data_IF_531687539854
#
_entry.id   IF_531687539854
#
_cell.length_a   1.000
_cell.length_b   1.000
_cell.length_c   1.000
_cell.angle_alpha   90.00
_cell.angle_beta   90.00
_cell.angle_gamma   90.00
#
_symmetry.space_group_name_H-M   'P 1'
#
loop_
_entity.id
_entity.type
_entity.pdbx_description
1 polymer ?
#
# COMPACT_ATOMS: atom_id res chain seq x y z
N UNK A 1 7.79 0.95 -7.79
CA UNK A 1 8.80 0.99 -9.05
C UNK A 1 10.53 1.33 -8.13
N UNK A 2 10.36 2.80 -7.86
CA UNK A 2 11.17 3.34 -7.27
C UNK A 2 12.44 2.52 -6.42
N UNK A 3 11.54 1.69 -5.17
CA UNK A 3 12.31 0.82 -4.30
C UNK A 3 12.92 0.07 -4.91
N UNK A 4 12.37 -0.76 -6.02
CA UNK A 4 12.49 -2.21 -6.93
C UNK A 4 14.16 -1.32 -7.69
N UNK A 5 13.74 -0.54 -8.56
CA UNK A 5 15.18 0.06 -9.10
C UNK A 5 16.39 0.23 -8.42
N UNK A 6 16.23 0.64 -6.66
CA UNK A 6 16.94 1.47 -6.17
C UNK A 6 17.67 -0.35 -5.43
N UNK A 7 16.68 -1.31 -5.27
CA UNK A 7 17.26 -2.47 -4.43
C UNK A 7 17.61 -3.30 -5.88
N UNK A 8 17.41 -3.17 -7.04
CA UNK A 8 18.41 -4.20 -8.14
C UNK A 8 19.56 -3.77 -8.59
N UNK A 9 19.97 -2.40 -8.39
CA UNK A 9 20.90 -1.48 -8.55
C UNK A 9 21.61 -1.76 -7.13
N UNK A 10 21.15 -1.84 -6.28
CA UNK A 10 22.14 -2.44 -5.00
C UNK A 10 22.67 -3.77 -5.12
N UNK A 11 21.72 -4.56 -5.33
CA UNK A 11 21.93 -5.83 -5.63
C UNK A 11 23.00 -6.39 -6.71
N UNK A 12 22.88 -5.56 -7.94
CA UNK A 12 23.69 -5.96 -9.22
C UNK A 12 25.17 -4.92 -8.44
N UNK A 13 25.55 -4.34 -7.77
CA UNK A 13 26.49 -3.58 -7.13
C UNK A 13 27.05 -4.62 -5.94
N UNK A 14 26.35 -5.09 -5.34
CA UNK A 14 26.81 -6.78 -4.51
C UNK A 14 27.40 -7.98 -5.52
N UNK A 15 26.53 -8.55 -6.01
CA UNK A 15 26.74 -9.51 -6.67
C UNK A 15 28.32 -9.17 -7.85
N UNK A 16 28.11 -8.01 -8.21
CA UNK A 16 29.31 -6.91 -8.99
C UNK A 16 31.24 -7.76 -8.13
N UNK A 17 30.61 -6.81 -6.81
CA UNK A 17 31.69 -6.96 -6.13
C UNK A 17 31.54 -8.55 -5.38
N UNK A 18 30.84 -9.12 -4.94
CA UNK A 18 31.02 -10.42 -4.13
C UNK A 18 31.36 -11.59 -4.58
N UNK A 19 30.84 -11.61 -6.37
CA UNK A 19 30.44 -12.93 -7.22
C UNK A 19 30.65 -12.48 -8.99
N UNK A 20 32.05 -11.80 -8.98
CA UNK A 20 32.45 -11.04 -10.26
C UNK A 20 31.98 -11.87 -11.57
N UNK A 21 32.51 -13.53 -11.03
CA UNK A 21 32.18 -14.53 -12.03
C UNK A 21 30.81 -14.49 -12.71
N UNK A 22 29.61 -14.77 -11.72
CA UNK A 22 28.20 -14.91 -11.70
C UNK A 22 27.91 -13.32 -12.81
N UNK A 23 28.58 -12.25 -11.92
CA UNK A 23 28.33 -11.03 -12.70
C UNK A 23 28.25 -11.10 -14.00
N UNK A 24 29.61 -11.47 -14.60
CA UNK A 24 30.01 -11.49 -15.57
C UNK A 24 29.22 -12.57 -16.85
N UNK A 25 28.69 -13.48 -16.31
CA UNK A 25 28.15 -14.63 -17.10
C UNK A 25 27.20 -14.04 -16.87
N UNK A 26 26.11 -13.79 -16.41
CA UNK A 26 24.70 -13.09 -16.22
C UNK A 26 24.79 -11.53 -17.26
N UNK A 27 25.95 -11.14 -17.05
CA UNK A 27 25.54 -10.02 -18.06
C UNK A 27 26.03 -9.95 -19.78
N UNK A 28 27.13 -11.19 -20.04
CA UNK A 28 26.52 -11.56 -21.08
C UNK A 28 25.69 -12.10 -21.39
N UNK A 29 24.85 -12.99 -20.83
CA UNK A 29 23.58 -13.68 -21.42
C UNK A 29 22.68 -13.04 -21.55
N UNK A 30 22.57 -11.48 -21.04
CA UNK A 30 21.71 -10.59 -20.81
C UNK A 30 21.85 -9.61 -21.76
N UNK A 31 22.99 -9.47 -22.21
CA UNK A 31 24.02 -8.55 -22.35
C UNK A 31 23.63 -6.89 -22.02
N UNK A 32 23.83 -7.22 -21.01
CA UNK A 32 23.30 -6.03 -19.50
C UNK A 32 23.87 -5.28 -19.98
N UNK A 33 24.27 -3.58 -19.99
CA UNK A 33 24.63 -2.72 -20.45
C UNK A 33 24.73 -2.03 -18.76
N UNK A 34 25.25 -2.76 -17.76
CA UNK A 34 25.24 -2.13 -16.07
C UNK A 34 25.39 -0.63 -16.05
N UNK A 35 26.39 0.49 -16.83
CA UNK A 35 26.92 1.77 -16.39
C UNK A 35 25.38 2.40 -17.32
N UNK A 36 24.57 2.31 -18.27
CA UNK A 36 24.18 3.12 -19.58
C UNK A 36 22.51 2.40 -18.48
N UNK A 37 22.34 1.09 -18.04
CA UNK A 37 20.92 0.85 -17.76
C UNK A 37 20.55 1.50 -16.55
N UNK A 38 21.99 1.34 -15.19
CA UNK A 38 21.57 2.00 -13.83
C UNK A 38 21.20 3.50 -13.92
N UNK A 39 22.55 3.91 -14.80
CA UNK A 39 22.25 5.59 -14.89
C UNK A 39 20.97 5.96 -15.23
N UNK A 40 20.07 4.93 -16.35
CA UNK A 40 18.64 5.23 -16.47
C UNK A 40 17.71 5.16 -15.95
N UNK A 41 18.04 4.10 -15.15
CA UNK A 41 16.92 3.45 -13.73
C UNK A 41 17.57 5.22 -12.28
N UNK A 42 18.57 5.40 -12.18
CA UNK A 42 18.15 6.61 -11.36
C UNK A 42 17.62 7.64 -11.94
N UNK A 43 17.59 7.77 -13.56
CA UNK A 43 16.99 8.97 -13.55
C UNK A 43 15.63 9.18 -13.72
N UNK A 44 15.40 7.88 -13.77
CA UNK A 44 13.88 7.37 -13.25
C UNK A 44 13.52 7.63 -12.09
N UNK A 45 14.11 7.08 -10.85
CA UNK A 45 13.98 7.20 -9.61
C UNK A 45 13.84 8.85 -9.28
N UNK A 46 14.59 9.21 -9.77
CA UNK A 46 14.77 10.96 -9.55
C UNK A 46 13.91 11.29 -10.15
N UNK A 47 12.83 11.29 -10.98
CA UNK A 47 11.58 11.75 -12.00
C UNK A 47 10.65 11.16 -11.78
N UNK A 48 10.56 10.02 -10.47
CA UNK A 48 9.01 9.41 -10.49
C UNK A 48 8.36 10.27 -9.22
N UNK A 49 6.80 10.54 -10.14
CA UNK A 49 6.00 11.02 -9.51
C UNK A 49 5.31 10.61 -8.46
N UNK A 50 5.73 11.40 -7.10
CA UNK A 50 4.65 10.63 -6.32
C UNK A 50 3.80 11.69 -6.06
N UNK A 51 1.93 10.97 -6.09
CA UNK A 51 1.22 12.16 -6.04
C UNK A 51 1.05 12.96 -3.99
N UNK A 52 1.05 14.04 -4.33
CA UNK A 52 1.18 14.69 -3.11
C UNK A 52 0.06 15.82 -2.97
N UNK A 53 -0.77 15.34 -1.97
CA UNK A 53 -1.53 16.76 -1.42
C UNK A 53 -0.76 17.82 0.20
N UNK A 54 -0.36 18.63 -0.64
CA UNK A 54 0.66 19.88 0.08
C UNK A 54 -0.17 20.09 1.28
N UNK A 55 -1.40 20.94 1.21
CA UNK A 55 -2.30 21.69 2.01
C UNK A 55 -2.54 20.36 3.04
N UNK A 56 -2.95 18.90 2.69
CA UNK A 56 -3.03 17.95 3.94
C UNK A 56 -1.91 17.57 4.37
N UNK A 57 -1.14 17.39 3.69
CA UNK A 57 0.82 16.60 4.03
C UNK A 57 -0.04 15.60 3.77
N UNK A 58 -0.53 14.77 2.79
CA UNK A 58 -0.57 13.32 2.66
C UNK A 58 -0.25 13.16 0.87
N UNK A 59 0.41 12.05 0.93
CA UNK A 59 0.44 11.29 -0.08
C UNK A 59 -1.32 10.97 -1.06
N UNK A 60 -1.44 10.54 -2.17
CA UNK A 60 -2.54 10.96 -2.70
C UNK A 60 -2.60 9.75 -3.35
N UNK A 61 -3.90 8.72 -3.42
CA UNK A 61 -4.06 7.78 -3.90
C UNK A 61 -4.50 7.09 -5.92
N UNK A 62 -4.17 8.67 -6.32
CA UNK A 62 -4.59 9.24 -7.57
C UNK A 62 -4.63 10.75 -7.69
N UNK A 63 -3.79 11.21 -8.89
CA UNK A 63 -4.21 12.50 -9.64
C UNK A 63 -5.74 12.81 -8.86
N UNK A 64 -6.66 12.08 -9.42
CA UNK A 64 -8.38 12.53 -9.34
C UNK A 64 -9.12 11.87 -7.59
N UNK A 65 -7.97 11.77 -7.05
CA UNK A 65 -8.63 11.68 -5.63
C UNK A 65 -9.34 12.34 -5.25
N UNK A 66 -8.36 13.74 -4.63
CA UNK A 66 -9.03 14.78 -4.40
C UNK A 66 -10.09 15.04 -4.67
N UNK A 67 -10.39 15.27 -5.78
CA UNK A 67 -11.78 15.63 -6.44
C UNK A 67 -13.13 14.96 -6.06
N UNK A 68 -12.68 13.54 -5.65
CA UNK A 68 -13.71 12.60 -5.02
C UNK A 68 -14.43 13.40 -3.85
N UNK A 69 -16.25 12.99 -3.96
CA UNK A 69 -16.45 13.58 -2.86
C UNK A 69 -16.21 12.65 -1.76
N UNK A 70 -15.70 13.40 -0.47
CA UNK A 70 -15.15 12.49 0.39
C UNK A 70 -16.05 12.25 1.75
N UNK A 71 -16.51 10.99 1.71
CA UNK A 71 -17.37 10.51 2.86
C UNK A 71 -16.54 9.49 3.96
N UNK A 72 -16.91 8.89 4.73
CA UNK A 72 -16.53 7.47 5.58
C UNK A 72 -17.34 6.20 5.45
N UNK A 73 -16.50 5.12 5.65
CA UNK A 73 -17.03 4.06 5.47
C UNK A 73 -18.86 3.76 5.99
N UNK A 74 -18.73 4.50 7.26
CA UNK A 74 -20.17 4.72 8.32
C UNK A 74 -21.15 5.52 7.09
N UNK A 75 -21.13 6.11 6.32
CA UNK A 75 -22.07 6.78 5.36
C UNK A 75 -22.51 5.66 4.26
N UNK A 76 -21.53 4.36 3.76
CA UNK A 76 -22.11 3.25 3.61
C UNK A 76 -23.45 2.62 4.16
N UNK A 77 -24.80 2.87 3.52
CA UNK A 77 -25.42 1.48 4.00
C UNK A 77 -25.86 0.22 4.02
N UNK A 78 -25.42 -0.38 5.22
CA UNK A 78 -25.60 -1.37 5.82
C UNK A 78 -25.71 -2.80 4.72
N UNK A 79 -26.73 -2.30 4.27
CA UNK A 79 -27.56 -3.48 3.09
C UNK A 79 -26.45 -3.37 1.86
N UNK A 80 -25.57 -2.47 1.73
CA UNK A 80 -24.79 -2.27 0.47
C UNK A 80 -23.38 -2.64 0.91
N UNK A 81 -22.97 -3.43 1.91
CA UNK A 81 -22.05 -3.73 2.48
C UNK A 81 -21.93 -5.25 2.51
N UNK A 82 -20.69 -6.01 1.62
CA UNK A 82 -19.81 -5.66 1.28
C UNK A 82 -19.84 -4.97 -0.19
N UNK A 83 -19.04 -3.68 -0.62
CA UNK A 83 -19.45 -2.47 -2.09
C UNK A 83 -19.06 -3.81 -2.86
N UNK A 84 -17.89 -4.06 -2.80
CA UNK A 84 -17.56 -5.25 -3.82
C UNK A 84 -18.63 -6.33 -4.43
N UNK A 85 -19.69 -6.46 -3.47
CA UNK A 85 -20.82 -7.50 -4.00
C UNK A 85 -22.12 -6.65 -4.29
N UNK A 86 -21.82 -5.10 -4.26
CA UNK A 86 -23.29 -4.31 -4.14
C UNK A 86 -23.19 -3.21 -5.22
N UNK A 87 -22.04 -2.79 -5.67
CA UNK A 87 -21.96 -1.89 -6.17
C UNK A 87 -20.89 -2.58 -7.59
N UNK A 88 -21.74 -1.29 -8.79
CA UNK A 88 -20.45 -2.12 -9.66
C UNK A 88 -19.04 -1.09 -9.86
N UNK A 89 -18.24 -2.00 -10.44
CA UNK A 89 -16.66 -1.38 -10.47
C UNK A 89 -16.47 0.20 -10.61
N UNK A 90 -17.55 0.51 -11.92
CA UNK A 90 -17.82 2.05 -12.14
C UNK A 90 -18.03 2.87 -11.17
N UNK A 91 -18.93 2.47 -10.03
CA UNK A 91 -19.16 3.09 -8.86
C UNK A 91 -18.15 3.49 -7.88
N UNK A 92 -17.39 2.48 -7.71
CA UNK A 92 -16.18 2.05 -6.86
C UNK A 92 -15.47 2.66 -7.16
N UNK A 93 -15.01 2.42 -8.82
CA UNK A 93 -13.73 3.42 -9.06
C UNK A 93 -13.77 5.08 -8.79
N UNK A 94 -14.91 5.41 -9.35
CA UNK A 94 -15.52 6.69 -8.39
C UNK A 94 -15.54 7.55 -7.30
N UNK A 95 -15.90 5.96 -6.68
CA UNK A 95 -15.82 6.83 -4.78
C UNK A 95 -14.67 6.88 -4.08
N UNK A 96 -14.99 7.35 -3.19
CA UNK A 96 -13.61 7.78 -2.42
C UNK A 96 -13.34 6.78 -1.50
N UNK A 97 -14.18 5.31 -1.03
CA UNK A 97 -14.05 3.95 -0.64
C UNK A 97 -12.65 3.64 -1.05
N UNK A 98 -11.66 2.70 -0.70
CA UNK A 98 -11.15 1.98 -1.08
C UNK A 98 -11.13 0.70 -0.29
N UNK A 99 -10.46 -1.11 -1.23
CA UNK A 99 -10.80 -1.57 -0.77
C UNK A 99 -9.36 -1.87 0.84
N UNK A 100 -8.57 -1.84 0.12
CA UNK A 100 -7.07 -1.46 1.02
C UNK A 100 -6.42 -0.59 0.85
N UNK A 101 -5.70 0.27 1.39
CA UNK A 101 -5.18 2.01 0.96
C UNK A 101 -3.28 1.61 0.71
N UNK A 102 -3.34 1.71 -0.81
CA UNK A 102 -2.06 1.27 -1.33
C UNK A 102 -1.17 2.39 -0.69
N UNK A 103 -1.54 3.59 -0.16
CA UNK A 103 -0.57 4.63 0.48
C UNK A 103 -0.21 4.10 1.38
N UNK A 104 -1.18 3.54 2.22
CA UNK A 104 -1.15 3.23 3.93
C UNK A 104 -0.27 1.82 3.57
N UNK A 105 -0.02 0.88 2.53
CA UNK A 105 0.54 -0.05 2.89
C UNK A 105 2.16 0.14 2.42
N UNK A 106 2.13 1.22 1.33
CA UNK A 106 3.90 1.67 1.11
C UNK A 106 4.45 2.30 2.04
N UNK A 107 3.17 3.34 3.18
CA UNK A 107 3.87 3.86 4.39
C UNK A 107 4.51 3.07 5.08
N UNK A 108 3.69 1.41 5.56
CA UNK A 108 3.98 0.66 6.05
C UNK A 108 5.46 0.01 5.38
N UNK A 109 5.60 -0.38 4.70
CA UNK A 109 7.01 -1.28 3.91
C UNK A 109 7.86 -0.33 3.99
N UNK A 110 8.12 1.10 4.14
CA UNK A 110 8.64 1.87 4.25
C UNK A 110 8.95 2.83 5.39
N UNK A 111 8.23 2.31 6.27
CA UNK A 111 7.95 3.44 7.61
C UNK A 111 9.65 4.06 8.07
N UNK A 112 10.76 3.55 7.78
CA UNK A 112 11.68 4.25 8.14
C UNK A 112 12.42 5.23 7.43
N UNK A 113 11.44 5.38 6.46
CA UNK A 113 11.51 6.83 5.48
C UNK A 113 10.57 8.02 5.60
N UNK A 114 9.73 7.39 6.53
CA UNK A 114 8.66 8.59 7.09
C UNK A 114 8.61 8.99 8.33
N UNK A 115 8.33 10.33 8.39
CA UNK A 115 8.58 10.41 10.15
C UNK A 115 6.86 10.37 10.70
N UNK A 116 6.86 10.30 12.04
CA UNK A 116 5.60 9.26 12.77
C UNK A 116 4.05 10.69 12.41
N UNK A 117 4.45 11.70 12.16
CA UNK A 117 3.62 12.41 11.33
C UNK A 117 2.93 12.48 10.06
N UNK A 118 3.70 12.27 9.80
CA UNK A 118 3.55 12.07 7.98
C UNK A 118 2.68 10.59 7.96
N UNK A 119 2.76 9.77 8.55
CA UNK A 119 2.03 8.29 9.04
C UNK A 119 0.74 8.40 9.21
N UNK A 120 0.97 9.71 10.46
CA UNK A 120 -0.48 9.67 11.22
C UNK A 120 -1.42 10.67 10.54
N UNK A 121 -0.86 11.41 9.34
CA UNK A 121 -1.82 12.22 9.06
C UNK A 121 -2.59 11.33 7.52
N UNK A 122 -1.60 10.52 6.85
CA UNK A 122 -2.21 9.61 6.06
C UNK A 122 -3.08 8.15 6.73
N UNK A 123 -2.81 8.37 8.04
CA UNK A 123 -3.57 7.18 8.40
C UNK A 123 -4.85 7.39 8.82
N UNK A 124 -5.13 8.87 9.22
CA UNK A 124 -6.37 9.58 10.12
C UNK A 124 -7.09 9.81 8.53
N UNK A 125 -5.93 10.00 7.65
CA UNK A 125 -7.23 10.25 6.08
C UNK A 125 -8.03 8.97 5.16
N UNK A 126 -6.94 8.10 5.44
CA UNK A 126 -7.05 6.77 4.96
C UNK A 126 -7.99 5.71 5.32
N UNK A 127 -7.86 5.58 6.46
CA UNK A 127 -8.40 4.70 7.43
C UNK A 127 -9.90 4.67 7.84
N UNK A 128 -10.73 5.87 7.32
CA UNK A 128 -11.87 5.82 7.63
C UNK A 128 -12.86 6.11 6.04
N UNK A 129 -11.92 5.54 5.56
CA UNK A 129 -12.14 5.37 3.92
C UNK A 129 -12.13 4.04 3.28
N UNK A 130 -11.31 3.38 4.51
CA UNK A 130 -11.15 1.88 4.04
C UNK A 130 -12.38 1.15 4.67
N UNK A 131 -12.47 0.00 3.69
CA UNK A 131 -13.75 -0.65 3.75
C UNK A 131 -13.32 -1.98 4.15
N UNK A 132 -12.10 -1.90 4.06
CA UNK A 132 -11.51 -3.78 4.71
C UNK A 132 -11.98 -4.86 4.31
N UNK A 133 -12.19 -4.61 3.03
CA UNK A 133 -12.83 -6.02 2.62
C UNK A 133 -11.69 -6.76 1.63
N UNK A 134 -10.62 -6.55 2.28
CA UNK A 134 -9.46 -7.77 2.02
C UNK A 134 -8.85 -8.32 3.11
N UNK A 135 -8.27 -9.45 3.16
CA UNK A 135 -7.64 -10.17 4.42
C UNK A 135 -6.62 -9.37 4.59
N UNK A 136 -5.73 -8.62 3.88
CA UNK A 136 -4.52 -7.95 3.81
C UNK A 136 -3.75 -6.57 4.06
N UNK A 137 -5.74 -5.91 4.53
CA UNK A 137 -6.06 -4.50 4.94
C UNK A 137 -5.85 -4.41 6.28
N UNK A 138 -6.38 -4.79 7.43
CA UNK A 138 -6.54 -4.50 8.86
C UNK A 138 -5.20 -4.97 9.42
N UNK A 139 -4.29 -5.64 9.28
CA UNK A 139 -3.41 -6.39 9.76
C UNK A 139 -2.40 -4.92 9.25
N UNK A 140 -2.15 -4.35 8.47
CA UNK A 140 -1.64 -3.10 7.50
C UNK A 140 -1.80 -1.95 8.82
N UNK A 141 -3.04 -1.82 8.88
CA UNK A 141 -3.64 -0.49 9.47
C UNK A 141 -3.55 -0.62 11.20
N UNK A 142 -3.72 -2.19 11.53
CA UNK A 142 -3.27 -2.16 12.78
C UNK A 142 -1.75 -1.65 13.41
N UNK A 143 -1.16 -2.11 13.01
CA UNK A 143 0.27 -2.06 12.91
C UNK A 143 0.84 -0.32 12.86
N UNK A 144 0.38 0.36 11.70
CA UNK A 144 0.22 2.03 11.96
C UNK A 144 -0.18 2.58 12.93
N UNK A 145 -1.94 2.07 13.23
CA UNK A 145 -2.35 2.64 14.01
C UNK A 145 -1.46 2.56 15.61
N UNK A 146 -0.99 1.13 15.92
CA UNK A 146 0.39 1.17 17.00
C UNK A 146 1.36 1.96 17.09
N UNK A 147 2.17 2.02 15.89
CA UNK A 147 3.06 3.15 15.40
C UNK A 147 2.48 4.42 15.96
N UNK A 148 1.38 5.03 15.75
CA UNK A 148 1.37 6.47 15.66
C UNK A 148 0.37 6.78 16.95
N UNK A 149 0.62 5.63 18.04
CA UNK A 149 0.54 5.47 19.15
C UNK A 149 -1.38 5.57 19.81
N UNK A 150 -2.38 5.06 18.51
CA UNK A 150 -3.46 4.77 18.51
C UNK A 150 -4.00 3.21 18.89
N UNK A 151 -3.56 3.13 20.53
CA UNK A 151 -3.67 2.03 20.68
C UNK A 151 -4.94 1.27 20.62
N UNK A 152 -6.15 1.85 20.89
CA UNK A 152 -7.29 1.48 20.87
C UNK A 152 -7.79 1.11 19.25
N UNK A 153 -7.38 2.01 18.04
CA UNK A 153 -8.01 1.70 17.14
C UNK A 153 -6.79 0.24 16.61
N UNK A 154 -5.85 0.21 17.12
CA UNK A 154 -4.91 -0.47 16.64
C UNK A 154 -5.32 -1.86 16.94
N UNK A 155 -5.93 -1.99 18.30
CA UNK A 155 -6.40 -3.37 18.81
C UNK A 155 -7.93 -3.42 18.27
N UNK A 156 -8.58 -2.76 17.93
CA UNK A 156 -9.90 -3.08 16.86
C UNK A 156 -9.68 -3.50 15.53
N UNK A 157 -8.46 -3.09 15.18
CA UNK A 157 -8.09 -3.44 13.89
C UNK A 157 -7.47 -4.95 13.92
N UNK A 158 -6.65 -5.01 14.97
CA UNK A 158 -6.04 -6.46 15.55
C UNK A 158 -7.30 -7.21 15.33
N UNK A 159 -7.86 -7.01 16.27
CA UNK A 159 -9.04 -8.32 16.51
C UNK A 159 -9.79 -8.68 14.91
N UNK A 160 -9.85 -7.44 14.31
CA UNK A 160 -10.98 -7.62 13.01
C UNK A 160 -10.17 -8.65 12.31
N UNK A 161 -8.75 -8.19 11.88
CA UNK A 161 -7.86 -9.14 11.46
C UNK A 161 -7.53 -10.87 11.77
N UNK A 162 -7.41 -10.71 13.46
CA UNK A 162 -7.71 -11.69 13.43
C UNK A 162 -8.69 -13.20 13.92
N UNK A 163 -9.86 -11.82 13.38
CA UNK A 163 -11.13 -12.80 13.31
C UNK A 163 -12.48 -12.98 12.19
N UNK A 164 -11.64 -12.07 11.00
CA UNK A 164 -12.09 -12.11 10.02
C UNK A 164 -12.71 -13.60 9.54
N UNK A 165 -12.24 -14.62 9.41
CA UNK A 165 -13.14 -15.93 9.03
C UNK A 165 -13.93 -16.07 10.39
N UNK A 166 -13.32 -16.11 11.02
CA UNK A 166 -14.27 -16.45 12.63
C UNK A 166 -15.64 -16.35 12.57
N UNK A 167 -15.68 -14.72 12.59
CA UNK A 167 -17.12 -14.06 12.67
C UNK A 167 -17.67 -13.79 10.91
N UNK A 168 -17.04 -14.53 9.76
CA UNK A 168 -17.33 -14.14 8.81
C UNK A 168 -18.13 -12.34 8.15
N UNK A 169 -17.30 -11.36 7.92
CA UNK A 169 -17.70 -10.29 8.41
C UNK A 169 -18.03 -9.98 6.98
N UNK A 170 -17.33 -10.35 6.10
CA UNK A 170 -17.54 -10.60 4.57
C UNK A 170 -18.79 -11.02 3.86
N UNK A 171 -19.34 -12.56 4.57
CA UNK A 171 -20.04 -13.45 4.37
C UNK A 171 -19.17 -13.99 3.27
N UNK A 172 -17.97 -14.53 3.14
CA UNK A 172 -17.16 -14.87 2.40
C UNK A 172 -16.59 -16.70 2.62
N UNK A 173 -16.64 -16.68 3.75
CA UNK A 173 -16.07 -18.13 4.90
C UNK A 173 -16.58 -19.45 3.69
N UNK A 174 -17.85 -19.26 2.77
CA UNK A 174 -17.95 -20.46 2.12
C UNK A 174 -17.24 -20.88 1.32
N UNK A 175 -16.65 -19.54 0.25
CA UNK A 175 -15.41 -19.47 -0.71
C UNK A 175 -13.99 -19.90 -0.17
N UNK A 176 -13.98 -19.66 0.79
CA UNK A 176 -12.23 -20.80 1.50
C UNK A 176 -12.26 -19.62 2.71
N UNK A 177 -11.20 -20.25 3.38
CA UNK A 177 -10.86 -19.37 4.40
C UNK A 177 -8.98 -18.75 4.23
N UNK A 178 -9.14 -17.43 4.63
CA UNK A 178 -7.86 -16.32 4.49
C UNK A 178 -7.03 -17.02 5.29
N UNK A 179 -5.39 -17.35 4.57
CA UNK A 179 -4.33 -17.61 5.31
C UNK A 179 -3.47 -16.64 4.91
N UNK A 180 -3.82 -15.58 6.12
CA UNK A 180 -2.13 -14.22 6.41
C UNK A 180 -1.31 -14.40 7.28
#
# INVERSE_FOLDING_TARGET
>A
CVQRLQSTIECLEMVAHEYPEEYNRIRRSTEFRHAEETARWKEIIDKMYLPEDKERGIFVQDDGYPDKVLGTVNDIPVNERPINQHWSWDRILRSCYIKQSDVLLGLFLYYEHFDRETIRRNFRFYEPRTVHESSLSPFVHAILAAWIGDTEEAYRLFLHSTRLDLDDYNNEVHQGLHVT
#
